data_IF_875977852723
#
_entry.id   IF_875977852723
#
_cell.length_a   1.000
_cell.length_b   1.000
_cell.length_c   1.000
_cell.angle_alpha   90.00
_cell.angle_beta   90.00
_cell.angle_gamma   90.00
#
_symmetry.space_group_name_H-M   'P 1'
#
loop_
_entity.id
_entity.type
_entity.pdbx_description
1 polymer ?
#
# COMPACT_ATOMS: atom_id res chain seq x y z
N UNK A 1 9.47 -8.78 9.15
CA UNK A 1 10.92 -7.90 9.05
C UNK A 1 10.69 -7.67 10.57
N UNK A 2 11.99 -7.89 10.96
CA UNK A 2 12.06 -7.54 12.50
C UNK A 2 11.95 -6.13 12.91
N UNK A 3 11.56 -5.78 14.35
CA UNK A 3 11.17 -4.67 14.71
C UNK A 3 12.59 -3.66 15.40
N UNK A 4 13.45 -3.08 14.62
CA UNK A 4 14.43 -2.08 14.83
C UNK A 4 14.06 -0.83 15.92
N UNK A 5 12.73 -0.67 15.91
CA UNK A 5 12.15 0.45 16.26
C UNK A 5 11.03 -0.06 17.84
N UNK A 6 11.63 0.29 19.31
CA UNK A 6 10.61 -0.47 20.18
C UNK A 6 10.24 0.88 21.19
N UNK A 7 9.59 1.49 21.69
CA UNK A 7 8.50 2.01 22.41
C UNK A 7 8.98 1.93 24.03
N UNK A 8 9.48 2.27 24.71
CA UNK A 8 9.48 2.07 26.41
C UNK A 8 8.72 2.76 26.81
N UNK A 9 8.78 2.02 27.88
CA UNK A 9 7.25 2.56 28.98
C UNK A 9 7.19 3.99 29.33
N UNK A 10 8.49 4.70 29.47
CA UNK A 10 7.95 6.10 29.91
C UNK A 10 7.88 6.92 28.55
N UNK A 11 7.51 6.24 27.15
CA UNK A 11 7.07 6.81 26.28
C UNK A 11 7.96 7.23 25.07
N UNK A 12 9.04 6.72 25.16
CA UNK A 12 10.45 7.25 24.75
C UNK A 12 11.09 6.07 23.39
N UNK A 13 11.34 6.35 22.42
CA UNK A 13 11.83 4.92 21.55
C UNK A 13 13.31 5.14 21.36
N UNK A 14 13.58 3.65 21.32
CA UNK A 14 14.98 2.76 21.22
C UNK A 14 15.06 2.58 20.16
N UNK A 15 15.67 2.60 18.73
CA UNK A 15 16.13 2.31 17.58
C UNK A 15 17.52 1.32 18.15
N UNK A 16 17.33 -0.39 17.63
CA UNK A 16 18.29 -0.93 17.98
C UNK A 16 19.22 -1.32 16.82
N UNK A 17 19.02 -1.01 15.21
CA UNK A 17 19.89 -0.66 14.21
C UNK A 17 19.24 0.21 13.65
N UNK A 18 20.17 1.84 13.54
CA UNK A 18 19.61 2.93 12.73
C UNK A 18 19.79 2.53 11.40
N UNK A 19 20.53 1.78 10.63
CA UNK A 19 20.92 1.62 9.13
C UNK A 19 19.81 0.99 8.82
N UNK A 20 19.39 -0.37 9.75
CA UNK A 20 18.18 -1.17 9.60
C UNK A 20 16.47 -0.74 9.22
N UNK A 21 16.77 0.38 10.64
CA UNK A 21 15.12 0.95 10.49
C UNK A 21 15.08 1.64 9.39
N UNK A 22 16.45 2.40 8.94
CA UNK A 22 15.96 3.46 7.38
C UNK A 22 15.47 2.40 6.57
N UNK A 23 16.38 1.65 6.53
CA UNK A 23 16.36 0.24 4.93
C UNK A 23 14.71 0.22 4.86
N UNK A 24 14.09 0.11 6.41
CA UNK A 24 12.78 -0.68 6.66
C UNK A 24 11.86 0.47 6.07
N UNK A 25 11.59 1.94 6.64
CA UNK A 25 11.57 3.11 6.48
C UNK A 25 11.12 3.61 5.03
N UNK A 26 12.51 3.23 3.88
CA UNK A 26 12.18 3.34 2.77
C UNK A 26 11.33 2.44 2.02
N UNK A 27 11.64 1.16 2.08
CA UNK A 27 11.04 0.01 2.02
C UNK A 27 9.69 0.26 2.02
N UNK A 28 9.16 0.83 3.01
CA UNK A 28 7.85 0.88 3.71
C UNK A 28 6.90 2.40 2.44
N UNK A 29 7.67 3.29 2.54
CA UNK A 29 7.23 4.27 1.47
C UNK A 29 7.21 3.97 0.16
N UNK A 30 8.32 3.28 -0.52
CA UNK A 30 8.17 2.79 -1.80
C UNK A 30 6.63 2.15 -2.24
N UNK A 31 6.42 1.19 -0.83
CA UNK A 31 5.39 0.41 -0.86
C UNK A 31 3.73 1.35 -0.98
N UNK A 32 4.09 2.61 0.20
CA UNK A 32 2.94 3.15 0.19
C UNK A 32 2.63 3.80 -1.25
N UNK A 33 3.27 4.28 -1.86
CA UNK A 33 4.06 5.16 -3.17
C UNK A 33 3.17 4.48 -4.16
N UNK A 34 3.80 3.03 -4.34
CA UNK A 34 3.15 2.25 -5.17
C UNK A 34 1.54 1.80 -5.18
N UNK A 35 1.11 1.86 -3.83
CA UNK A 35 -0.43 1.73 -3.48
C UNK A 35 -1.34 2.90 -4.12
N UNK A 36 -0.77 4.00 -3.54
CA UNK A 36 -1.14 5.25 -4.00
C UNK A 36 -1.48 5.66 -5.38
N UNK A 37 -0.26 5.56 -6.24
CA UNK A 37 -0.66 5.27 -7.98
C UNK A 37 -1.45 4.12 -8.44
N UNK A 38 -1.73 2.65 -7.64
CA UNK A 38 -2.64 1.76 -8.27
C UNK A 38 -3.72 2.41 -7.60
N UNK A 39 -3.93 3.12 -6.64
CA UNK A 39 -5.45 4.13 -6.12
C UNK A 39 -6.11 4.80 -7.91
N UNK A 40 -4.90 5.62 -8.47
CA UNK A 40 -5.62 6.30 -9.68
C UNK A 40 -5.55 5.83 -10.76
N UNK A 41 -4.31 4.92 -10.99
CA UNK A 41 -3.98 4.18 -12.66
C UNK A 41 -5.19 2.75 -12.55
N UNK A 42 -5.25 1.77 -11.40
CA UNK A 42 -6.55 0.56 -12.11
C UNK A 42 -7.72 1.33 -12.25
N UNK A 43 -8.70 2.77 -12.10
CA UNK A 43 -9.90 3.08 -12.52
C UNK A 43 -9.58 3.30 -13.83
N UNK A 44 -8.36 4.18 -14.17
CA UNK A 44 -8.22 4.35 -15.31
C UNK A 44 -8.42 3.29 -16.68
N UNK A 45 -7.57 2.52 -16.21
CA UNK A 45 -7.64 1.24 -16.97
C UNK A 45 -8.61 0.36 -17.22
N UNK A 46 -9.34 0.05 -15.93
CA UNK A 46 -10.60 -0.14 -15.86
C UNK A 46 -11.74 0.58 -16.53
N UNK A 47 -11.69 1.89 -16.58
CA UNK A 47 -12.43 2.48 -17.53
C UNK A 47 -12.55 2.49 -18.61
N UNK A 48 -11.43 2.37 -19.06
CA UNK A 48 -10.67 1.97 -20.95
C UNK A 48 -11.19 0.58 -21.27
N UNK A 49 -11.38 -0.70 -20.75
CA UNK A 49 -11.71 -1.99 -20.77
C UNK A 49 -13.34 -1.72 -21.00
N UNK A 50 -13.62 -0.92 -19.85
CA UNK A 50 -15.63 -1.00 -20.57
C UNK A 50 -15.64 -0.39 -21.72
N UNK A 51 -15.26 1.29 -22.14
CA UNK A 51 -15.19 1.28 -23.34
C UNK A 51 -14.68 0.55 -24.68
N UNK A 52 -14.11 -0.23 -24.49
CA UNK A 52 -13.62 -1.50 -24.96
C UNK A 52 -14.17 -2.36 -25.06
N UNK A 53 -15.67 -2.64 -24.37
CA UNK A 53 -16.13 -3.88 -24.04
C UNK A 53 -15.80 -5.25 -23.45
N UNK A 54 -14.27 -4.78 -22.73
CA UNK A 54 -13.78 -6.03 -22.22
C UNK A 54 -13.66 -6.28 -20.94
N UNK A 55 -15.36 -6.20 -20.47
CA UNK A 55 -15.63 -6.45 -18.80
C UNK A 55 -15.06 -7.95 -18.24
N UNK A 56 -15.98 -9.01 -19.28
CA UNK A 56 -15.95 -10.37 -19.12
C UNK A 56 -14.12 -10.80 -19.32
N UNK A 57 -12.96 -9.74 -20.02
CA UNK A 57 -11.84 -10.68 -19.65
C UNK A 57 -11.38 -11.24 -18.28
N UNK A 58 -10.01 -11.58 -18.35
CA UNK A 58 -9.35 -12.28 -17.39
C UNK A 58 -8.59 -11.26 -16.64
N UNK A 59 -7.75 -9.58 -17.87
CA UNK A 59 -7.24 -8.63 -17.14
C UNK A 59 -8.20 -7.93 -16.42
N UNK A 60 -9.18 -8.04 -16.80
CA UNK A 60 -10.84 -6.97 -15.73
C UNK A 60 -10.80 -7.39 -14.43
N UNK A 61 -10.92 -8.51 -14.84
CA UNK A 61 -11.60 -9.04 -13.29
C UNK A 61 -10.23 -9.25 -12.70
N UNK A 62 -8.88 -9.38 -12.72
CA UNK A 62 -7.95 -9.25 -12.48
C UNK A 62 -7.69 -7.85 -11.78
N UNK A 63 -7.59 -6.80 -12.32
CA UNK A 63 -7.54 -5.20 -12.32
C UNK A 63 -9.41 -5.05 -10.99
N UNK A 64 -10.25 -5.64 -10.89
CA UNK A 64 -11.32 -5.37 -10.35
C UNK A 64 -10.26 -6.04 -8.79
N UNK A 65 -10.15 -7.30 -8.56
CA UNK A 65 -9.25 -7.93 -7.61
C UNK A 65 -8.58 -7.10 -6.71
N UNK A 66 -7.62 -6.72 -7.74
CA UNK A 66 -6.35 -5.39 -7.23
C UNK A 66 -6.96 -4.38 -6.70
N UNK A 67 -7.97 -3.79 -7.55
CA UNK A 67 -8.95 -2.31 -6.66
C UNK A 67 -9.20 -2.39 -5.48
N UNK A 68 -9.96 -4.22 -4.95
CA UNK A 68 -10.74 -4.15 -4.04
C UNK A 68 -9.50 -4.03 -2.73
N UNK A 69 -8.61 -4.90 -3.10
CA UNK A 69 -7.60 -5.00 -2.44
C UNK A 69 -6.64 -3.59 -1.91
N UNK A 70 -6.24 -2.84 -3.02
CA UNK A 70 -5.71 -1.47 -2.93
C UNK A 70 -6.72 -0.89 -2.10
N UNK A 71 -7.94 -0.64 -2.02
CA UNK A 71 -9.01 0.02 -1.16
C UNK A 71 -9.22 -0.72 0.31
N UNK A 72 -8.90 -2.14 0.56
CA UNK A 72 -8.82 -2.41 1.71
C UNK A 72 -7.31 -2.16 2.28
N UNK A 73 -6.42 -2.26 1.80
CA UNK A 73 -5.21 -1.86 1.76
C UNK A 73 -4.92 -0.28 2.68
N UNK A 74 -5.38 0.81 1.91
CA UNK A 74 -5.50 2.06 2.06
C UNK A 74 -6.73 2.64 3.25
N UNK A 75 -7.60 1.72 3.36
CA UNK A 75 -8.67 1.55 4.82
C UNK A 75 -7.47 1.46 5.97
N UNK A 76 -7.19 0.11 5.91
CA UNK A 76 -6.20 -0.45 7.23
C UNK A 76 -5.00 0.60 7.73
N UNK A 77 -4.41 1.21 6.12
CA UNK A 77 -3.35 1.93 6.74
C UNK A 77 -3.99 3.51 7.65
N UNK A 78 -4.95 3.97 6.76
CA UNK A 78 -5.75 5.20 7.63
C UNK A 78 -6.69 4.90 8.98
N UNK A 79 -6.42 3.69 9.79
CA UNK A 79 -6.76 3.09 11.32
C UNK A 79 -5.31 3.28 12.14
N UNK A 80 -4.11 2.93 11.13
CA UNK A 80 -2.73 3.38 12.02
C UNK A 80 -2.32 4.73 11.75
N UNK A 81 -3.20 5.77 11.26
CA UNK A 81 -2.95 6.83 11.22
C UNK A 81 -1.93 7.22 10.52
N UNK A 82 -1.69 6.46 9.12
CA UNK A 82 -0.74 6.50 8.35
C UNK A 82 -1.85 6.90 7.03
N UNK A 83 -0.65 8.02 7.22
CA UNK A 83 -1.31 9.14 5.89
C UNK A 83 -2.10 8.24 4.79
#
# INVERSE_FOLDING_TARGET
MERQIIKKENGTYEIIDMEKAIENLVRFEELYEYIMNRETSIPEELAKLRNEGKEKTFRFRELMGQKLLNTSFISLLKEFDIK
#
